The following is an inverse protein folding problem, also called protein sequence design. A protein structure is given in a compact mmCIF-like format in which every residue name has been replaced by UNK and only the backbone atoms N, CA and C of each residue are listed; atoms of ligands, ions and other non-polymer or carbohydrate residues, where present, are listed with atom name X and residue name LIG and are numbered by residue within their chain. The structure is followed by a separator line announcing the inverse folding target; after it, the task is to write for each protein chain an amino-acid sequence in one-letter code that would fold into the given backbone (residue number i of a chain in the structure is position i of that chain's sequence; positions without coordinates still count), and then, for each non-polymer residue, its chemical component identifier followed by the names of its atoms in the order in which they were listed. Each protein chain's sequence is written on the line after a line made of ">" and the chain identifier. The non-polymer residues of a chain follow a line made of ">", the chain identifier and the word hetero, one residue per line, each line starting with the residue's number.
data_IF_504042400101
#
_entry.id   IF_504042400101
#
_cell.length_a   1.000
_cell.length_b   1.000
_cell.length_c   1.000
_cell.angle_alpha   90.00
_cell.angle_beta   90.00
_cell.angle_gamma   90.00
#
_symmetry.space_group_name_H-M   'P 1'
#
loop_
_entity.id
_entity.type
_entity.pdbx_description
1 polymer ?
#
# COMPACT_ATOMS: atom_id res chain seq x y z
N UNK A 1 -9.48 23.70 -4.17
CA UNK A 1 -8.45 23.90 -3.54
C UNK A 1 -7.54 23.47 -4.59
N UNK A 2 -6.63 24.08 -5.34
CA UNK A 2 -5.64 23.56 -6.19
C UNK A 2 -4.66 22.57 -5.56
N UNK A 3 -4.56 21.71 -6.48
CA UNK A 3 -4.25 20.58 -5.64
C UNK A 3 -2.50 20.26 -6.40
N UNK A 4 -1.69 21.64 -6.38
CA UNK A 4 -0.40 21.66 -6.83
C UNK A 4 0.35 21.53 -5.83
N UNK A 5 1.31 20.67 -5.38
CA UNK A 5 2.32 20.27 -4.94
C UNK A 5 3.39 21.77 -4.84
N UNK A 6 4.03 22.06 -4.18
CA UNK A 6 5.13 23.15 -3.60
C UNK A 6 6.12 22.77 -4.71
N UNK A 7 6.23 21.88 -5.31
CA UNK A 7 7.19 21.81 -6.96
C UNK A 7 6.82 22.05 -8.12
N UNK A 8 4.89 22.66 -7.72
CA UNK A 8 4.83 22.77 -9.15
C UNK A 8 4.28 21.21 -9.83
N UNK A 9 4.43 20.52 -9.55
CA UNK A 9 3.56 19.57 -9.79
C UNK A 9 1.99 19.26 -9.38
N UNK A 10 1.20 18.83 -10.11
CA UNK A 10 -0.36 18.07 -9.45
C UNK A 10 -0.03 16.81 -8.56
N UNK A 11 -1.04 17.05 -7.06
CA UNK A 11 -0.45 15.86 -6.48
C UNK A 11 -1.75 15.04 -6.94
N UNK A 12 -1.25 13.68 -7.47
CA UNK A 12 -2.77 12.80 -7.91
C UNK A 12 -3.95 12.54 -7.11
N UNK A 13 -4.07 11.98 -7.92
CA UNK A 13 -5.89 12.93 -7.96
C UNK A 13 -6.34 11.61 -6.49
N UNK A 14 -5.88 9.96 -6.40
CA UNK A 14 -6.47 9.23 -6.08
C UNK A 14 -7.05 9.67 -4.43
N UNK A 15 -6.42 10.65 -3.80
CA UNK A 15 -6.49 10.94 -2.33
C UNK A 15 -7.84 11.60 -2.25
N UNK A 16 -8.47 12.26 -3.38
CA UNK A 16 -9.69 12.93 -3.67
C UNK A 16 -10.81 11.85 -3.55
N UNK A 17 -10.94 11.23 -4.69
CA UNK A 17 -11.50 9.83 -4.57
C UNK A 17 -12.14 8.99 -3.51
N UNK A 18 -10.70 9.03 -2.52
CA UNK A 18 -10.80 7.73 -1.06
C UNK A 18 -11.52 9.04 -0.29
N UNK A 19 -11.52 10.58 -0.47
CA UNK A 19 -11.88 11.24 1.01
C UNK A 19 -13.32 11.92 0.00
N UNK A 20 -13.95 11.35 -1.04
CA UNK A 20 -14.86 11.45 -1.38
C UNK A 20 -15.82 10.30 -0.71
N UNK A 21 -15.30 9.85 -0.51
CA UNK A 21 -16.67 8.62 -0.12
C UNK A 21 -16.87 9.39 1.62
N UNK A 22 -16.43 9.68 2.39
CA UNK A 22 -16.93 9.95 3.86
C UNK A 22 -17.02 11.95 3.62
N UNK A 23 -16.76 11.93 2.67
CA UNK A 23 -17.30 13.57 1.95
C UNK A 23 -18.69 13.56 1.26
N UNK A 24 -19.41 12.45 0.69
CA UNK A 24 -20.64 12.25 0.48
C UNK A 24 -21.86 12.01 1.52
N UNK A 25 -21.02 11.63 2.43
CA UNK A 25 -22.10 10.88 4.20
C UNK A 25 -22.16 12.36 4.66
N UNK A 26 -21.11 13.09 5.12
CA UNK A 26 -20.95 14.21 5.90
C UNK A 26 -19.88 15.04 5.49
N UNK A 27 -20.34 16.34 5.79
CA UNK A 27 -19.31 17.43 5.86
C UNK A 27 -18.09 17.95 7.16
N UNK A 28 -18.86 16.75 8.20
CA UNK A 28 -18.10 16.59 9.00
C UNK A 28 -16.53 15.89 8.62
N UNK A 29 -15.37 16.89 9.08
CA UNK A 29 -13.64 16.03 9.14
C UNK A 29 -13.60 15.04 10.21
N UNK A 30 -14.25 14.05 10.71
CA UNK A 30 -13.99 12.96 11.53
C UNK A 30 -14.20 12.05 10.42
N UNK A 31 -14.86 12.18 9.60
CA UNK A 31 -15.14 10.56 8.96
C UNK A 31 -13.73 10.76 7.71
N UNK A 32 -13.70 11.77 7.69
CA UNK A 32 -12.02 11.13 6.95
C UNK A 32 -10.98 10.96 8.02
N UNK A 33 -10.72 11.61 8.92
CA UNK A 33 -9.87 10.39 10.35
C UNK A 33 -9.97 9.55 10.67
N UNK A 34 -11.63 8.96 10.62
CA UNK A 34 -12.15 7.72 11.19
C UNK A 34 -11.27 6.62 9.62
N UNK A 35 -11.25 6.77 8.39
CA UNK A 35 -11.78 6.38 7.13
C UNK A 35 -9.64 6.08 7.48
N UNK A 36 -9.18 7.04 7.74
CA UNK A 36 -7.44 7.39 7.97
C UNK A 36 -7.35 6.26 8.70
N UNK A 37 -8.01 6.25 10.19
CA UNK A 37 -7.81 4.97 11.29
C UNK A 37 -7.86 3.37 10.85
N UNK A 38 -8.93 3.14 9.70
CA UNK A 38 -9.29 2.08 9.32
C UNK A 38 -8.15 1.14 8.72
N UNK A 39 -7.63 2.52 7.57
CA UNK A 39 -6.38 2.25 6.85
C UNK A 39 -5.25 2.10 7.59
N UNK A 40 -4.50 2.56 8.71
CA UNK A 40 -4.31 2.62 9.90
C UNK A 40 -4.13 0.77 10.29
N UNK A 41 -5.08 0.76 10.97
CA UNK A 41 -5.04 -0.74 11.48
C UNK A 41 -5.72 -1.47 10.48
N UNK A 42 -6.07 -1.53 9.72
CA UNK A 42 -5.70 -2.79 8.32
C UNK A 42 -4.39 -2.69 8.20
N UNK A 43 -3.47 -1.44 7.73
CA UNK A 43 -2.37 -1.80 7.64
C UNK A 43 -1.28 -2.70 9.06
N UNK A 44 -1.74 -2.82 10.06
CA UNK A 44 -1.38 -3.41 10.90
C UNK A 44 -1.50 -5.13 11.10
N UNK A 45 -2.80 -5.04 10.85
CA UNK A 45 -3.31 -6.21 10.39
C UNK A 45 -2.75 -7.19 9.20
N UNK A 46 -2.31 -6.41 8.33
CA UNK A 46 -2.06 -7.08 7.04
C UNK A 46 -0.68 -7.45 7.22
N UNK A 47 -0.05 -6.29 8.12
CA UNK A 47 1.51 -6.72 8.61
C UNK A 47 1.69 -7.75 9.29
N UNK A 48 0.26 -7.59 10.26
CA UNK A 48 0.35 -9.21 11.21
C UNK A 48 0.24 -10.38 10.57
N UNK A 49 -0.53 -10.65 9.02
CA UNK A 49 -0.47 -11.56 8.48
C UNK A 49 0.41 -11.96 7.73
N UNK A 50 0.94 -10.97 6.74
CA UNK A 50 2.25 -11.02 6.25
C UNK A 50 3.10 -11.76 6.74
N UNK A 51 3.94 -11.44 7.75
CA UNK A 51 4.95 -11.52 8.65
C UNK A 51 4.91 -13.47 8.85
N UNK A 52 3.21 -13.15 9.63
CA UNK A 52 2.96 -14.77 10.09
C UNK A 52 3.21 -16.24 8.96
N UNK A 53 3.27 -15.58 8.15
CA UNK A 53 2.96 -16.51 6.62
C UNK A 53 4.12 -16.51 6.27
N UNK A 54 5.17 -15.64 6.45
CA UNK A 54 6.62 -15.88 5.87
C UNK A 54 7.25 -16.60 7.02
N UNK A 55 7.69 -16.26 8.59
CA UNK A 55 8.26 -16.14 9.69
C UNK A 55 7.69 -16.05 10.42
N UNK A 56 6.44 -17.13 10.74
CA UNK A 56 5.95 -17.21 12.12
C UNK A 56 5.12 -16.81 12.85
N UNK A 57 4.33 -17.02 13.73
CA UNK A 57 3.28 -15.99 14.86
C UNK A 57 3.67 -15.29 15.25
N UNK A 58 4.85 -15.63 15.92
CA UNK A 58 5.59 -15.24 16.77
C UNK A 58 6.32 -13.67 16.18
N UNK A 59 6.94 -13.98 15.30
CA UNK A 59 7.41 -12.73 14.23
C UNK A 59 6.38 -11.69 13.77
N UNK A 60 4.88 -12.36 13.57
CA UNK A 60 4.50 -11.66 12.74
C UNK A 60 3.53 -10.94 14.14
N UNK A 61 3.38 -11.34 15.03
CA UNK A 61 2.89 -10.33 16.62
C UNK A 61 3.76 -9.41 17.05
N UNK A 62 5.36 -9.71 17.05
CA UNK A 62 5.92 -8.99 16.83
C UNK A 62 6.01 -7.49 15.98
N UNK A 63 6.48 -8.16 14.62
CA UNK A 63 6.10 -7.05 13.56
C UNK A 63 4.60 -6.17 13.86
N UNK A 64 3.21 -6.76 14.46
CA UNK A 64 2.18 -6.07 14.27
C UNK A 64 2.03 -4.76 15.35
N UNK A 65 2.78 -5.35 16.54
CA UNK A 65 2.90 -4.90 17.69
C UNK A 65 3.67 -3.45 17.30
N UNK A 66 4.82 -3.63 16.70
CA UNK A 66 6.06 -2.77 16.30
C UNK A 66 5.17 -1.71 15.42
N UNK A 67 4.79 -2.42 14.62
CA UNK A 67 4.04 -1.13 13.34
C UNK A 67 3.03 -0.07 14.43
N UNK A 68 2.18 -1.30 15.32
CA UNK A 68 0.87 -0.13 15.70
C UNK A 68 1.71 0.68 17.16
N UNK A 69 2.98 0.59 17.71
CA UNK A 69 3.59 0.99 18.19
C UNK A 69 4.33 2.28 17.66
N UNK A 70 4.56 2.16 16.28
CA UNK A 70 5.43 3.16 15.61
C UNK A 70 4.97 4.84 15.69
N UNK A 71 5.78 5.75 15.66
CA UNK A 71 5.12 6.81 15.98
C UNK A 71 4.81 7.47 14.77
N UNK A 72 5.35 7.12 13.35
CA UNK A 72 4.96 7.81 12.16
C UNK A 72 3.62 7.69 12.08
N UNK A 73 3.28 6.28 11.87
CA UNK A 73 1.19 5.81 12.03
C UNK A 73 0.66 6.68 13.03
N UNK A 74 1.10 7.49 14.15
CA UNK A 74 0.30 7.60 15.03
C UNK A 74 0.23 8.91 14.77
N UNK A 75 1.28 10.01 14.15
CA UNK A 75 1.44 11.09 14.54
C UNK A 75 0.77 11.46 12.85
N UNK A 76 0.96 10.53 12.37
CA UNK A 76 0.59 11.48 10.97
C UNK A 76 -0.81 10.64 10.59
N UNK A 77 -1.69 9.81 11.24
CA UNK A 77 -2.64 9.64 11.14
C UNK A 77 -3.54 10.65 11.48
N UNK A 78 -3.44 11.63 12.59
CA UNK A 78 -4.25 12.76 12.94
C UNK A 78 -4.41 14.13 11.98
N UNK A 79 -3.53 14.01 11.13
CA UNK A 79 -4.15 15.31 9.93
C UNK A 79 -4.25 14.48 8.88
N UNK A 80 -5.14 15.64 7.76
CA UNK A 80 -5.15 14.67 6.27
C UNK A 80 -4.38 14.97 5.52
N UNK A 81 -3.51 14.00 5.21
CA UNK A 81 -2.43 14.03 4.68
C UNK A 81 -1.65 12.86 3.56
N UNK A 82 -1.58 13.22 2.51
CA UNK A 82 -1.23 11.94 1.00
C UNK A 82 -1.65 10.77 1.07
N UNK A 83 0.19 10.47 2.10
CA UNK A 83 0.75 9.49 2.43
C UNK A 83 0.01 8.50 3.34
N UNK A 84 -1.09 8.60 4.06
CA UNK A 84 -1.51 8.12 5.29
C UNK A 84 -2.39 7.06 4.49
N UNK A 85 -2.72 6.95 3.49
CA UNK A 85 -3.82 5.90 3.16
C UNK A 85 -3.23 5.26 2.36
N UNK A 86 -1.71 4.69 1.71
CA UNK A 86 -0.86 4.25 1.56
C UNK A 86 -0.91 2.96 2.05
N UNK A 87 -0.49 2.88 3.85
CA UNK A 87 -0.13 2.14 4.15
C UNK A 87 -0.58 0.43 4.03
N UNK A 88 -1.93 0.15 4.34
CA UNK A 88 -1.89 -1.13 3.76
C UNK A 88 -1.93 -1.78 2.03
N UNK A 89 -1.81 -0.84 1.09
CA UNK A 89 -1.75 -1.10 -0.06
C UNK A 89 -0.17 -1.65 -0.10
N UNK A 90 0.62 -0.63 0.75
CA UNK A 90 2.95 -1.04 0.79
C UNK A 90 2.52 -2.69 1.23
N UNK A 91 1.73 -3.44 2.17
CA UNK A 91 1.57 -4.62 2.69
C UNK A 91 1.16 -5.16 1.72
N UNK A 92 0.46 -5.09 0.90
CA UNK A 92 -0.32 -5.57 -0.58
C UNK A 92 0.54 -6.48 -1.69
N UNK A 93 0.85 -5.01 -1.71
CA UNK A 93 1.87 -5.16 -2.82
C UNK A 93 3.22 -5.80 -2.39
N UNK A 94 4.06 -5.57 -1.43
CA UNK A 94 4.99 -6.64 -0.56
C UNK A 94 4.11 -8.32 -0.46
N UNK A 95 3.50 -8.55 -0.51
CA UNK A 95 2.17 -9.59 -0.39
C UNK A 95 2.26 -10.14 -1.53
N UNK A 96 1.67 -9.70 -2.46
CA UNK A 96 1.80 -9.97 -3.79
C UNK A 96 3.22 -10.56 -4.69
N UNK A 97 4.44 -9.37 -4.15
CA UNK A 97 5.62 -9.72 -4.37
C UNK A 97 6.44 -11.42 -3.97
N UNK A 98 6.01 -11.37 -2.31
CA UNK A 98 6.77 -12.41 -2.08
C UNK A 98 5.83 -13.61 -2.14
N UNK A 99 4.80 -14.06 -3.07
CA UNK A 99 3.57 -14.91 -4.00
C UNK A 99 4.82 -15.33 -4.69
N UNK A 100 4.88 -14.26 -5.65
CA UNK A 100 5.95 -14.93 -6.93
C UNK A 100 7.87 -15.18 -6.73
N UNK A 101 7.98 -14.64 -5.49
CA UNK A 101 9.60 -14.65 -5.08
C UNK A 101 9.68 -15.83 -4.46
N UNK A 102 8.95 -15.97 -3.46
CA UNK A 102 9.17 -17.20 -1.99
C UNK A 102 7.99 -17.80 -2.28
N UNK A 103 7.06 -17.90 -2.14
CA UNK A 103 5.69 -19.08 -2.62
C UNK A 103 6.28 -19.42 -4.22
N UNK A 104 6.92 -19.19 -5.44
CA UNK A 104 7.06 -19.62 -6.44
C UNK A 104 5.72 -19.84 -7.10
N UNK A 105 4.62 -18.79 -6.84
CA UNK A 105 3.30 -18.78 -7.71
C UNK A 105 3.32 -18.24 -8.69
N UNK A 106 2.93 -18.63 -9.73
CA UNK A 106 2.07 -17.29 -11.22
C UNK A 106 0.78 -16.22 -10.32
N UNK A 107 0.92 -15.42 -11.69
CA UNK A 107 -0.28 -14.52 -11.33
C UNK A 107 0.40 -13.18 -10.05
N UNK A 108 1.43 -13.11 -9.76
CA UNK A 108 1.81 -11.88 -8.68
C UNK A 108 2.23 -10.94 -9.28
N UNK A 109 2.32 -10.70 -10.56
CA UNK A 109 2.99 -9.32 -11.20
C UNK A 109 1.49 -8.34 -11.57
N UNK A 110 0.55 -9.29 -12.00
CA UNK A 110 -1.09 -8.20 -11.92
C UNK A 110 -1.05 -7.60 -10.63
N UNK A 111 -1.10 -8.80 -9.81
CA UNK A 111 -1.42 -8.08 -8.69
C UNK A 111 -0.59 -7.01 -7.95
N UNK A 112 0.77 -7.26 -8.01
CA UNK A 112 1.68 -5.74 -7.59
C UNK A 112 1.60 -4.89 -8.61
N UNK A 113 1.20 -4.87 -9.72
CA UNK A 113 1.00 -3.83 -11.02
C UNK A 113 -0.29 -2.92 -10.12
N UNK A 114 -1.50 -4.04 -10.07
CA UNK A 114 -2.68 -2.90 -9.72
C UNK A 114 -2.26 -2.54 -8.29
N UNK A 115 -1.88 -2.82 -6.99
CA UNK A 115 -1.43 -1.95 -6.31
C UNK A 115 -0.52 -1.06 -5.93
N UNK A 116 1.00 -1.26 -6.83
CA UNK A 116 1.46 -0.03 -7.08
C UNK A 116 1.19 0.98 -8.31
N UNK A 117 -0.37 0.81 -9.13
CA UNK A 117 -1.05 1.86 -9.36
C UNK A 117 -1.87 2.34 -8.74
N UNK A 118 -2.26 1.78 -7.36
CA UNK A 118 -3.47 2.39 -6.53
C UNK A 118 -2.50 3.26 -5.57
N UNK A 119 -0.68 3.21 -5.30
CA UNK A 119 -0.16 3.57 -5.05
C UNK A 119 0.58 4.58 -5.20
N UNK A 120 0.55 4.83 -6.63
CA UNK A 120 1.15 6.18 -7.14
C UNK A 120 -0.07 7.31 -7.28
N UNK A 121 -1.20 6.83 -7.19
CA UNK A 121 -2.43 7.68 -6.69
C UNK A 121 -2.04 8.39 -5.54
N UNK A 122 -1.14 8.55 -5.08
CA UNK A 122 -1.33 8.85 -3.59
C UNK A 122 -0.13 9.60 -3.04
N UNK A 123 0.71 9.42 -4.07
CA UNK A 123 2.10 9.60 -3.33
C UNK A 123 3.56 9.90 -4.45
N UNK A 124 3.88 10.56 -4.42
CA UNK A 124 5.02 10.18 -5.73
C UNK A 124 6.73 9.37 -5.02
N UNK A 125 6.73 9.44 -3.67
CA UNK A 125 7.61 8.66 -3.25
C UNK A 125 7.53 6.97 -3.52
N UNK A 126 6.44 6.66 -3.93
CA UNK A 126 6.12 5.35 -4.24
C UNK A 126 6.70 4.69 -5.26
N UNK A 127 7.44 5.90 -5.85
CA UNK A 127 7.84 5.34 -7.19
C UNK A 127 9.35 4.86 -6.87
N UNK A 128 9.71 4.89 -5.31
CA UNK A 128 10.94 4.06 -4.93
C UNK A 128 10.38 2.06 -4.88
N UNK A 129 9.55 2.13 -5.11
CA UNK A 129 8.70 0.40 -4.88
C UNK A 129 8.99 0.02 -6.17
N UNK A 130 9.29 0.71 -7.18
CA UNK A 130 9.63 0.13 -8.70
C UNK A 130 11.03 -0.80 -8.51
N UNK A 131 11.71 -0.66 -7.32
CA UNK A 131 13.54 -0.58 -7.26
C UNK A 131 12.44 -2.73 -6.57
N UNK A 132 11.80 -2.64 -5.51
CA UNK A 132 11.78 -4.53 -5.17
C UNK A 132 10.66 -4.82 -5.55
N UNK A 133 10.14 -4.34 -7.43
CA UNK A 133 9.09 -4.66 -8.24
C UNK A 133 10.46 -5.20 -9.43
N UNK A 134 11.32 -4.83 -9.62
CA UNK A 134 12.34 -4.88 -10.67
C UNK A 134 12.89 -6.21 -9.76
N UNK A 135 13.56 -6.10 -8.89
CA UNK A 135 14.14 -6.95 -8.06
C UNK A 135 12.82 -8.65 -8.08
N UNK A 136 11.91 -8.17 -7.15
CA UNK A 136 11.23 -9.76 -8.29
C UNK A 136 11.16 -10.34 -9.57
N UNK A 137 10.96 -9.36 -10.14
CA UNK A 137 10.89 -10.12 -11.46
C UNK A 137 12.38 -10.76 -11.78
N UNK A 138 13.33 -10.09 -11.21
CA UNK A 138 14.73 -10.56 -11.59
C UNK A 138 15.20 -11.65 -10.82
N UNK A 139 14.29 -12.00 -9.22
CA UNK A 139 14.28 -13.27 -8.88
C UNK A 139 13.78 -14.29 -9.38
N UNK A 140 12.63 -14.01 -9.32
CA UNK A 140 11.35 -14.87 -10.04
C UNK A 140 11.07 -14.86 -11.50
N UNK A 141 11.61 -15.42 -12.57
CA UNK A 141 11.34 -15.23 -14.26
C UNK A 141 10.81 -16.65 -14.33
N UNK A 142 10.76 -17.71 -13.46
CA UNK A 142 9.89 -18.73 -14.06
C UNK A 142 8.46 -18.78 -13.55
N UNK A 143 8.12 -17.96 -12.88
CA UNK A 143 6.91 -17.75 -12.39
C UNK A 143 5.89 -16.57 -12.96
N UNK A 144 6.86 -15.75 -14.24
CA UNK A 144 6.28 -14.72 -14.68
C UNK A 144 5.59 -15.55 -16.24
N UNK A 145 4.13 -15.17 -16.45
CA UNK A 145 3.66 -15.97 -18.04
C UNK A 145 3.48 -14.83 -18.75
N UNK A 146 3.72 -15.61 -20.19
CA UNK A 146 3.27 -14.42 -21.04
C UNK A 146 1.64 -13.85 -21.35
N UNK A 147 1.47 -14.33 -20.44
CA UNK A 147 -0.02 -14.19 -20.30
C UNK A 147 -0.31 -13.06 -19.01
N UNK A 148 0.71 -12.46 -18.22
CA UNK A 148 0.60 -12.16 -17.32
C UNK A 148 1.30 -10.59 -18.00
N UNK A 149 1.88 -10.33 -18.78
CA UNK A 149 2.54 -9.19 -19.74
C UNK A 149 1.54 -8.64 -20.79
N UNK A 150 0.52 -9.07 -20.82
CA UNK A 150 -0.95 -8.42 -21.69
C UNK A 150 -0.74 -9.11 -23.54
N UNK A 151 -0.42 -9.89 -23.63
CA UNK A 151 -0.50 -10.82 -24.82
C UNK A 151 -1.30 -12.04 -24.69
N UNK A 152 -2.47 -12.04 -25.16
CA UNK A 152 -3.53 -12.53 -25.15
C UNK A 152 -3.98 -12.98 -26.79
#
# INVERSE_FOLDING_TARGET
>A
TNGTASLGFANPPGLLYFYMLPAALSDNPVLAMLLNSFFAVTAVFLTYLFVTRYYGRFAGAVAGLLYAAAPVPLIYSRFIWQPNMMQPFVVLFFLALFRGVVDRRTGWLPLALLWLAILLQTHLTVLLLVIPLFMAVLFAPETLRWRDLGYS
#
